data_IF_567275650300
#
_entry.id   IF_567275650300
#
_cell.length_a   1.000
_cell.length_b   1.000
_cell.length_c   1.000
_cell.angle_alpha   90.00
_cell.angle_beta   90.00
_cell.angle_gamma   90.00
#
_symmetry.space_group_name_H-M   'P 1'
#
loop_
_entity.id
_entity.type
_entity.pdbx_description
1 polymer ?
#
# COMPACT_ATOMS: atom_id res chain seq x y z
N UNK A 1 -2.12 20.55 1.70
CA UNK A 1 -2.53 20.17 -0.31
C UNK A 1 -1.97 18.56 0.04
N UNK A 2 -1.24 18.17 0.26
CA UNK A 2 -1.23 16.60 -0.28
C UNK A 2 -2.01 15.52 -0.05
N UNK A 3 -2.65 15.66 1.40
CA UNK A 3 -3.75 15.12 1.63
C UNK A 3 -4.93 15.29 1.05
N UNK A 4 -5.15 16.51 0.07
CA UNK A 4 -6.81 16.23 -0.94
C UNK A 4 -6.63 15.55 -2.18
N UNK A 5 -4.96 15.42 -2.47
CA UNK A 5 -4.88 14.70 -3.77
C UNK A 5 -4.78 13.19 -3.14
N UNK A 6 -4.59 12.79 -2.14
CA UNK A 6 -4.47 11.15 -1.59
C UNK A 6 -6.17 10.41 -1.51
N UNK A 7 -6.86 11.39 -1.04
CA UNK A 7 -8.06 11.45 -1.39
C UNK A 7 -8.81 10.63 -2.69
N UNK A 8 -9.06 12.21 -3.79
CA UNK A 8 -9.31 11.30 -5.09
C UNK A 8 -8.89 10.44 -5.38
N UNK A 9 -7.66 10.66 -5.64
CA UNK A 9 -6.83 8.87 -5.83
C UNK A 9 -7.15 7.85 -5.51
N UNK A 10 -7.44 7.67 -4.10
CA UNK A 10 -8.01 6.66 -3.22
C UNK A 10 -9.27 5.81 -3.76
N UNK A 11 -10.33 7.03 -3.84
CA UNK A 11 -11.33 7.08 -4.75
C UNK A 11 -11.37 6.82 -6.33
N UNK A 12 -10.76 7.18 -6.99
CA UNK A 12 -10.93 7.07 -8.52
C UNK A 12 -10.28 5.43 -8.50
N UNK A 13 -9.28 4.73 -7.98
CA UNK A 13 -8.72 4.06 -7.86
C UNK A 13 -9.51 2.66 -7.26
N UNK A 14 -10.43 2.93 -6.51
CA UNK A 14 -11.38 1.87 -5.74
C UNK A 14 -12.33 1.59 -6.88
N UNK A 15 -12.79 2.65 -7.64
CA UNK A 15 -13.63 2.70 -8.56
C UNK A 15 -13.28 1.53 -9.92
N UNK A 16 -12.03 2.13 -10.45
CA UNK A 16 -11.03 1.28 -11.72
C UNK A 16 -11.05 -0.41 -11.00
N UNK A 17 -10.73 -0.73 -9.58
CA UNK A 17 -10.20 -1.65 -9.40
C UNK A 17 -11.78 -2.28 -8.91
N UNK A 18 -12.67 -1.86 -8.57
CA UNK A 18 -13.83 -2.59 -8.34
C UNK A 18 -14.38 -3.43 -9.75
N UNK A 19 -13.99 -2.87 -11.16
CA UNK A 19 -13.89 -3.40 -12.38
C UNK A 19 -13.20 -5.14 -12.80
N UNK A 20 -12.52 -4.93 -11.77
CA UNK A 20 -10.92 -6.16 -11.91
C UNK A 20 -10.59 -6.77 -11.18
N UNK A 21 -11.22 -6.52 -10.01
CA UNK A 21 -10.92 -7.39 -8.48
C UNK A 21 -11.75 -7.82 -7.95
N UNK A 22 -11.28 -8.98 -6.97
CA UNK A 22 -12.39 -9.79 -6.20
C UNK A 22 -13.49 -9.17 -5.33
N UNK A 23 -14.62 -9.71 -5.16
CA UNK A 23 -15.21 -9.61 -3.64
C UNK A 23 -14.51 -8.67 -2.52
N UNK A 24 -13.55 -9.26 -2.06
CA UNK A 24 -13.16 -9.06 -1.32
C UNK A 24 -12.85 -7.32 -1.07
N UNK A 25 -12.33 -6.26 -2.42
CA UNK A 25 -11.92 -5.50 -2.53
C UNK A 25 -12.83 -4.33 -1.88
N UNK A 26 -14.44 -4.92 -1.91
CA UNK A 26 -14.96 -3.32 -1.41
C UNK A 26 -15.39 -3.85 0.44
N UNK A 27 -14.59 -4.60 0.92
CA UNK A 27 -14.04 -4.35 2.34
C UNK A 27 -13.16 -3.64 2.44
N UNK A 28 -11.47 -4.52 1.56
CA UNK A 28 -10.52 -3.03 1.96
C UNK A 28 -10.83 -2.18 1.62
N UNK A 29 -11.65 -1.29 0.24
CA UNK A 29 -11.87 0.02 0.30
C UNK A 29 -11.97 0.85 1.40
N UNK A 30 -13.45 0.07 1.90
CA UNK A 30 -13.75 0.44 3.30
C UNK A 30 -12.84 1.05 4.62
N UNK A 31 -12.07 0.05 4.76
CA UNK A 31 -10.81 -0.20 5.60
C UNK A 31 -10.20 0.96 4.99
N UNK A 32 -9.32 1.14 3.94
CA UNK A 32 -8.60 2.36 3.76
C UNK A 32 -8.87 3.24 3.12
N UNK A 33 -9.99 3.37 3.48
CA UNK A 33 -11.09 4.55 3.41
C UNK A 33 -11.31 5.38 4.85
N UNK A 34 -11.80 4.24 5.83
CA UNK A 34 -11.62 4.94 7.08
C UNK A 34 -10.57 5.26 7.42
N UNK A 35 -9.04 4.33 7.04
CA UNK A 35 -7.87 4.86 7.57
C UNK A 35 -7.52 6.49 6.99
N UNK A 36 -7.82 6.55 5.96
CA UNK A 36 -7.40 8.30 4.99
C UNK A 36 -8.45 9.16 6.15
N UNK A 37 -9.62 9.13 6.68
CA UNK A 37 -10.55 9.63 6.82
C UNK A 37 -9.85 10.33 8.53
N UNK A 38 -9.36 9.01 8.86
CA UNK A 38 -8.55 9.68 10.12
C UNK A 38 -7.67 10.58 10.28
N UNK A 39 -6.26 10.53 9.36
CA UNK A 39 -5.68 11.44 9.15
C UNK A 39 -4.41 10.25 9.11
N UNK A 40 -4.55 8.59 9.00
CA UNK A 40 -3.61 7.75 9.33
C UNK A 40 -2.48 7.59 7.78
N UNK A 41 -3.34 7.89 6.70
CA UNK A 41 -2.93 7.90 5.50
C UNK A 41 -2.25 9.63 5.00
N UNK A 42 -0.76 9.63 5.06
CA UNK A 42 -0.61 10.76 4.08
C UNK A 42 -0.54 11.06 3.00
N UNK A 43 -0.25 9.96 2.33
CA UNK A 43 0.10 9.72 1.12
C UNK A 43 -0.14 8.51 0.47
N UNK A 44 -0.82 8.23 -0.78
CA UNK A 44 -1.21 7.67 -1.64
C UNK A 44 -0.29 7.41 -2.59
N UNK A 45 -0.21 6.49 -3.49
CA UNK A 45 0.39 6.26 -5.29
C UNK A 45 -0.09 4.87 -5.77
N UNK A 46 -0.59 4.78 -6.83
CA UNK A 46 -1.02 3.26 -7.23
C UNK A 46 0.28 2.61 -8.50
N UNK A 47 0.47 1.38 -8.38
CA UNK A 47 1.71 0.81 -9.56
C UNK A 47 0.34 -0.16 -10.22
N UNK A 48 -0.16 -0.10 -11.48
CA UNK A 48 -0.86 -0.30 -12.49
C UNK A 48 -0.32 -1.54 -13.42
N UNK A 49 -0.69 -2.19 -13.22
CA UNK A 49 -1.05 -3.61 -14.03
C UNK A 49 -1.27 -3.33 -15.67
N UNK A 50 -1.18 -3.94 -16.38
CA UNK A 50 -1.49 -3.49 -18.17
C UNK A 50 -2.98 -3.19 -17.97
N UNK A 51 -4.10 -4.21 -17.58
CA UNK A 51 -4.58 -3.48 -17.75
C UNK A 51 -5.75 -2.64 -17.35
N UNK A 52 -5.18 -2.28 -15.79
CA UNK A 52 -5.60 -1.32 -15.38
C UNK A 52 -4.80 -0.16 -15.68
N UNK A 53 -3.96 -0.16 -16.45
CA UNK A 53 -2.86 1.24 -16.97
C UNK A 53 -3.53 1.52 -18.51
N UNK A 54 -4.59 1.28 -19.30
CA UNK A 54 -5.55 1.48 -20.06
C UNK A 54 -6.41 2.50 -19.77
N UNK A 55 -7.25 2.08 -18.35
CA UNK A 55 -8.49 3.23 -17.92
C UNK A 55 -7.43 3.99 -17.04
N UNK A 56 -6.38 4.02 -16.43
CA UNK A 56 -5.85 4.95 -16.12
C UNK A 56 -5.85 5.87 -16.81
N UNK A 57 -5.39 5.54 -18.30
CA UNK A 57 -4.39 6.37 -18.87
C UNK A 57 -5.86 7.44 -19.60
N UNK A 58 -7.13 6.74 -20.01
CA UNK A 58 -8.11 7.00 -20.27
C UNK A 58 -8.73 8.12 -19.41
N UNK A 59 -8.46 7.72 -17.89
CA UNK A 59 -9.13 8.97 -17.29
C UNK A 59 -7.83 9.99 -16.28
N UNK A 60 -6.95 10.12 -17.46
CA UNK A 60 -5.55 11.06 -16.98
C UNK A 60 -5.13 11.00 -15.86
N UNK A 61 -5.21 9.65 -15.29
CA UNK A 61 -4.39 9.38 -13.93
C UNK A 61 -3.02 9.57 -13.54
N UNK A 62 -2.92 9.98 -12.99
CA UNK A 62 -0.95 9.82 -12.48
C UNK A 62 -0.78 8.58 -11.63
N UNK A 63 0.21 7.53 -12.04
CA UNK A 63 0.09 6.00 -11.76
C UNK A 63 1.71 5.96 -11.99
N UNK A 64 2.34 4.61 -11.61
CA UNK A 64 3.09 3.96 -11.43
C UNK A 64 3.10 2.51 -12.21
N UNK A 65 3.68 2.11 -13.50
CA UNK A 65 3.51 1.09 -14.07
C UNK A 65 4.25 -0.16 -13.17
N UNK A 66 3.25 -1.31 -13.05
CA UNK A 66 3.29 -2.08 -12.75
C UNK A 66 4.52 -3.46 -13.22
N UNK A 67 5.28 -3.44 -13.49
CA UNK A 67 5.90 -4.49 -14.20
C UNK A 67 6.43 -6.08 -13.42
N UNK A 68 6.03 -6.79 -14.46
CA UNK A 68 6.36 -8.36 -14.18
C UNK A 68 5.28 -9.06 -12.85
N UNK A 69 4.24 -8.18 -12.79
CA UNK A 69 2.94 -9.03 -12.26
C UNK A 69 1.85 -9.30 -13.22
N UNK A 70 0.86 -10.20 -12.89
CA UNK A 70 0.16 -10.74 -13.58
C UNK A 70 -1.05 -9.30 -14.47
N UNK A 71 -1.15 -9.01 -15.38
CA UNK A 71 -1.99 -8.17 -16.22
C UNK A 71 -3.59 -7.89 -15.36
N UNK A 72 -3.66 -8.13 -14.45
CA UNK A 72 -5.12 -7.85 -13.51
C UNK A 72 -4.68 -7.27 -12.51
N UNK A 73 -3.33 -7.24 -11.70
CA UNK A 73 -2.75 -7.00 -10.84
C UNK A 73 -2.69 -5.53 -10.92
N UNK A 74 -2.78 -4.89 -9.17
CA UNK A 74 -2.29 -3.55 -9.13
C UNK A 74 -2.06 -3.68 -7.70
N UNK A 75 -1.39 -2.79 -7.66
CA UNK A 75 -0.67 -2.09 -5.95
C UNK A 75 -0.96 -0.93 -5.62
N UNK A 76 -1.71 -1.06 -4.58
CA UNK A 76 -2.17 0.53 -3.51
C UNK A 76 -0.70 0.65 -2.70
N UNK A 77 0.16 1.89 -3.04
CA UNK A 77 1.32 1.73 -2.10
C UNK A 77 0.74 3.35 -0.87
N UNK A 78 1.05 3.08 -0.08
CA UNK A 78 0.46 4.15 0.92
C UNK A 78 1.37 4.76 2.59
N UNK A 79 1.77 5.65 2.62
CA UNK A 79 2.44 6.07 3.44
C UNK A 79 1.48 6.24 4.96
N UNK A 80 1.51 5.57 5.71
CA UNK A 80 0.71 4.81 7.22
C UNK A 80 1.61 5.38 8.06
N UNK A 81 1.35 6.53 8.78
CA UNK A 81 2.58 7.39 10.17
C UNK A 81 3.96 6.57 9.27
N UNK A 82 4.70 6.31 10.35
CA UNK A 82 5.79 6.01 10.11
C UNK A 82 6.37 4.32 9.12
N UNK A 83 5.28 3.97 8.44
CA UNK A 83 4.91 2.57 7.58
C UNK A 83 4.79 3.34 6.38
N UNK A 84 5.29 2.28 4.90
CA UNK A 84 5.49 2.10 3.89
C UNK A 84 3.99 0.49 3.96
N UNK A 85 3.34 1.02 3.22
CA UNK A 85 2.06 -0.08 2.88
C UNK A 85 2.15 -0.23 1.14
N UNK A 86 2.22 -1.84 0.98
CA UNK A 86 1.46 -2.34 -0.48
C UNK A 86 0.66 -2.96 -0.28
N UNK A 87 -0.78 -2.81 -0.35
CA UNK A 87 -2.14 -3.17 -0.41
C UNK A 87 -2.11 -4.09 -2.54
N UNK A 88 -2.24 -5.06 -2.37
CA UNK A 88 -2.02 -5.91 -3.23
C UNK A 88 -3.85 -5.83 -3.71
N UNK A 89 -4.39 -5.61 -5.13
CA UNK A 89 -5.70 -5.65 -5.05
C UNK A 89 -6.06 -7.12 -5.64
N UNK A 90 -5.71 -8.37 -6.41
CA UNK A 90 -5.06 -9.63 -6.17
C UNK A 90 -4.62 -10.19 -5.03
N UNK A 91 -5.29 -11.65 -4.72
CA UNK A 91 -4.33 -12.44 -4.23
C UNK A 91 -4.37 -11.87 -2.34
N UNK A 92 -4.77 -10.60 -2.16
CA UNK A 92 -5.23 -10.10 -0.62
C UNK A 92 -3.22 -10.25 0.11
N UNK A 93 -2.96 -10.01 -0.50
CA UNK A 93 -1.52 -9.55 0.40
C UNK A 93 -1.44 -8.29 0.59
N UNK A 94 -0.84 -7.95 1.64
CA UNK A 94 -1.07 -6.52 2.12
C UNK A 94 0.66 -6.57 2.80
N UNK A 95 1.48 -5.59 2.54
CA UNK A 95 2.97 -5.53 3.16
C UNK A 95 3.10 -4.34 3.98
N UNK A 96 4.03 -4.48 4.52
CA UNK A 96 4.63 -3.55 5.71
C UNK A 96 6.03 -2.88 5.92
N UNK A 97 6.40 -1.99 5.32
CA UNK A 97 8.13 -1.89 5.63
C UNK A 97 8.13 -0.32 6.63
N UNK A 98 8.83 -0.38 7.21
CA UNK A 98 9.28 0.99 8.55
C UNK A 98 9.61 1.85 6.55
N UNK A 99 9.53 3.00 7.14
CA UNK A 99 10.07 4.26 5.92
C UNK A 99 11.56 3.81 5.91
N UNK A 100 12.07 4.10 6.60
CA UNK A 100 13.76 4.08 6.83
C UNK A 100 13.93 2.34 6.30
N UNK A 101 13.42 1.73 6.27
CA UNK A 101 13.70 0.49 5.62
C UNK A 101 14.22 0.46 4.51
N UNK A 102 15.45 -0.02 3.97
CA UNK A 102 15.80 0.21 2.78
C UNK A 102 14.95 -0.73 1.67
N UNK A 103 14.39 -1.63 1.81
CA UNK A 103 13.13 -2.10 0.91
C UNK A 103 12.09 -1.58 0.61
N UNK A 104 11.88 -0.41 1.29
CA UNK A 104 10.17 0.28 0.93
C UNK A 104 10.57 0.61 0.08
N UNK A 105 9.61 0.70 -0.71
CA UNK A 105 9.17 1.18 -2.29
C UNK A 105 8.69 2.82 -1.48
N UNK A 106 9.74 3.22 -2.61
CA UNK A 106 8.95 4.86 -2.57
C UNK A 106 8.03 4.97 -3.54
N UNK A 107 7.12 6.11 -3.00
CA UNK A 107 6.14 6.63 -3.73
C UNK A 107 6.47 7.49 -4.85
N UNK A 108 5.37 7.60 -5.81
CA UNK A 108 5.59 8.35 -7.35
C UNK A 108 6.70 7.94 -8.09
N UNK A 109 7.28 6.73 -7.98
CA UNK A 109 8.34 6.01 -9.08
C UNK A 109 7.38 5.69 -10.22
N UNK A 110 7.52 6.26 -11.44
CA UNK A 110 7.19 5.53 -12.86
C UNK A 110 7.26 4.17 -12.76
N UNK A 111 8.23 3.34 -12.25
CA UNK A 111 8.39 1.71 -12.13
C UNK A 111 8.08 1.10 -11.04
N UNK A 112 7.82 0.33 -10.92
CA UNK A 112 7.61 -0.72 -10.04
C UNK A 112 7.48 -2.62 -10.26
N UNK A 113 8.50 -2.95 -9.94
CA UNK A 113 8.76 -4.72 -9.91
C UNK A 113 7.85 -5.45 -8.92
N UNK A 114 6.99 -6.18 -9.02
CA UNK A 114 6.39 -7.13 -8.68
C UNK A 114 6.95 -8.23 -7.77
N UNK A 115 8.53 -8.27 -7.54
CA UNK A 115 8.99 -8.99 -7.20
C UNK A 115 9.81 -7.99 -5.73
N UNK A 116 10.11 -6.75 -5.89
CA UNK A 116 10.42 -6.20 -5.17
C UNK A 116 9.28 -6.00 -3.92
N UNK A 117 8.28 -5.57 -4.42
CA UNK A 117 6.53 -5.34 -3.86
C UNK A 117 6.32 -7.06 -3.17
N UNK A 118 6.68 -7.66 -3.52
CA UNK A 118 6.24 -9.19 -3.28
C UNK A 118 7.61 -9.67 -2.16
N UNK A 119 8.38 -9.37 -2.13
CA UNK A 119 9.66 -9.63 -1.22
C UNK A 119 9.32 -9.81 0.59
N UNK A 120 9.91 -11.14 0.98
CA UNK A 120 9.35 -11.17 2.47
C UNK A 120 9.35 -10.00 3.51
N UNK A 121 9.16 -9.30 3.93
CA UNK A 121 8.82 -8.23 4.69
C UNK A 121 9.51 -9.13 6.07
N UNK A 122 11.01 -8.32 6.10
CA UNK A 122 11.33 -9.09 7.77
C UNK A 122 10.67 -7.79 8.57
N UNK A 123 9.62 -7.94 9.15
CA UNK A 123 9.08 -7.70 10.91
C UNK A 123 10.56 -7.32 11.62
N UNK A 124 11.03 -6.25 11.98
CA UNK A 124 12.02 -6.30 12.92
C UNK A 124 11.24 -7.02 14.09
N UNK A 125 11.95 -8.35 15.11
CA UNK A 125 11.03 -8.31 16.24
C UNK A 125 10.62 -7.21 17.20
N UNK A 126 9.77 -6.81 17.81
CA UNK A 126 9.28 -5.71 18.41
C UNK A 126 10.40 -5.76 19.94
N UNK A 127 11.36 -4.77 20.17
CA UNK A 127 12.16 -4.82 21.01
C UNK A 127 11.33 -4.79 22.37
N UNK A 128 11.59 -6.00 22.62
CA UNK A 128 11.21 -6.29 23.92
C UNK A 128 11.25 -5.61 24.89
N UNK A 129 10.73 -4.97 25.25
CA UNK A 129 10.61 -4.26 26.90
C UNK A 129 11.42 -4.77 27.48
N UNK A 130 12.33 -4.07 28.22
CA UNK A 130 13.46 -4.55 29.30
C UNK A 130 12.43 -5.39 30.30
N UNK A 131 12.32 -6.53 30.53
CA UNK A 131 12.17 -7.46 31.77
C UNK A 131 12.65 -6.60 32.69
N UNK A 132 12.25 -5.43 33.35
CA UNK A 132 12.73 -5.70 34.84
C UNK A 132 12.37 -6.61 35.82
N UNK A 133 13.68 -7.81 35.90
CA UNK A 133 13.16 -8.75 36.77
C UNK A 133 12.83 -8.39 38.19
N UNK A 134 11.78 -8.80 38.94
CA UNK A 134 11.54 -9.03 40.23
C UNK A 134 13.34 -8.65 41.24
N UNK A 135 13.66 -7.57 41.78
CA UNK A 135 14.92 -8.45 42.34
C UNK A 135 14.05 -9.10 43.69
N UNK A 136 15.30 -10.30 43.92
CA UNK A 136 15.15 -11.25 44.67
C UNK A 136 15.53 -10.54 46.06
N UNK A 137 14.22 -10.51 46.88
CA UNK A 137 14.88 -9.78 48.64
C UNK A 137 14.51 -11.44 48.82
N UNK A 138 15.99 -11.74 49.55
CA UNK A 138 15.63 -12.22 50.48
C UNK A 138 17.50 -13.35 50.58
#
# INVERSE_FOLDING_TARGET
MLRWFAGETLAHFFNLLSRTADDIWEYRKKFWTAYYQRGAISEAWFALGPIAQALGRQQKLQFGDLSRAAQNQSVLIMKLGSFIVAEWSHSGACRFWNENDRLAPGLYRKVYFADDLRNPVRLTKPTTHPTTGPGSAR
#
